data_IF_602287702341
#
_entry.id   IF_602287702341
#
_cell.length_a   1.000
_cell.length_b   1.000
_cell.length_c   1.000
_cell.angle_alpha   90.00
_cell.angle_beta   90.00
_cell.angle_gamma   90.00
#
_symmetry.space_group_name_H-M   'P 1'
#
loop_
_entity.id
_entity.type
_entity.pdbx_description
1 polymer ?
#
# COMPACT_ATOMS: atom_id res chain seq x y z
N UNK A 1 37.67 -20.60 -36.32
CA UNK A 1 37.86 -19.90 -35.35
C UNK A 1 36.81 -19.82 -34.15
N UNK A 2 37.61 -20.17 -33.21
CA UNK A 2 37.08 -20.75 -31.70
C UNK A 2 36.24 -19.50 -31.60
N UNK A 3 35.21 -20.17 -31.25
CA UNK A 3 33.70 -18.93 -30.64
C UNK A 3 34.23 -18.55 -29.27
N UNK A 4 35.13 -17.19 -29.43
CA UNK A 4 35.37 -16.45 -28.09
C UNK A 4 34.48 -15.76 -27.61
N UNK A 5 33.31 -15.45 -28.28
CA UNK A 5 32.14 -14.75 -28.05
C UNK A 5 31.05 -16.01 -27.16
N UNK A 6 31.14 -17.32 -27.66
CA UNK A 6 30.21 -17.88 -27.39
C UNK A 6 30.76 -18.49 -25.38
N UNK A 7 32.29 -18.46 -25.31
CA UNK A 7 33.09 -18.94 -24.57
C UNK A 7 32.64 -17.65 -22.87
N UNK A 8 32.65 -16.32 -23.66
CA UNK A 8 32.73 -15.29 -22.93
C UNK A 8 31.08 -14.89 -22.24
N UNK A 9 30.33 -15.16 -23.63
CA UNK A 9 28.36 -15.22 -22.58
C UNK A 9 28.25 -16.11 -22.01
N UNK A 10 29.03 -17.68 -21.95
CA UNK A 10 28.60 -19.05 -21.11
C UNK A 10 29.21 -18.56 -20.00
N UNK A 11 30.39 -17.76 -20.15
CA UNK A 11 31.12 -17.69 -18.40
C UNK A 11 29.99 -16.15 -17.72
N UNK A 12 29.78 -15.59 -18.48
CA UNK A 12 28.66 -14.03 -18.18
C UNK A 12 27.35 -14.82 -17.35
N UNK A 13 26.57 -15.96 -18.44
CA UNK A 13 25.83 -16.40 -18.09
C UNK A 13 25.43 -17.05 -16.36
N UNK A 14 26.53 -18.20 -16.41
CA UNK A 14 27.08 -18.95 -15.47
C UNK A 14 27.26 -17.86 -14.30
N UNK A 15 27.82 -16.89 -13.91
CA UNK A 15 28.22 -15.75 -13.73
C UNK A 15 27.16 -15.30 -12.59
N UNK A 16 26.39 -14.95 -13.54
CA UNK A 16 25.00 -13.72 -13.32
C UNK A 16 23.81 -14.94 -12.86
N UNK A 17 23.54 -16.42 -13.12
CA UNK A 17 23.07 -16.89 -12.30
C UNK A 17 23.62 -17.56 -11.13
N UNK A 18 24.71 -17.51 -10.95
CA UNK A 18 25.11 -17.94 -9.73
C UNK A 18 24.78 -16.60 -8.14
N UNK A 19 25.43 -15.78 -9.02
CA UNK A 19 25.05 -14.24 -8.30
C UNK A 19 23.90 -14.26 -8.14
N UNK A 20 22.81 -14.98 -8.95
CA UNK A 20 21.12 -14.64 -8.91
C UNK A 20 21.07 -15.79 -7.69
N UNK A 21 21.25 -16.70 -7.60
CA UNK A 21 21.06 -17.86 -6.74
C UNK A 21 21.38 -17.80 -5.37
N UNK A 22 22.69 -17.12 -5.08
CA UNK A 22 23.07 -16.16 -3.96
C UNK A 22 22.35 -14.91 -3.02
N UNK A 23 21.87 -14.19 -4.32
CA UNK A 23 20.82 -13.27 -3.73
C UNK A 23 19.53 -13.29 -3.87
N UNK A 24 18.89 -14.73 -4.12
CA UNK A 24 17.49 -15.00 -4.46
C UNK A 24 17.16 -15.85 -3.18
N UNK A 25 16.56 -14.68 -2.20
CA UNK A 25 16.02 -15.24 -0.95
C UNK A 25 14.66 -16.84 -1.01
N UNK A 26 15.18 -17.85 -0.58
CA UNK A 26 13.93 -18.69 -0.58
C UNK A 26 13.00 -18.48 0.36
N UNK A 27 12.27 -17.74 0.05
CA UNK A 27 11.32 -17.36 1.59
C UNK A 27 10.08 -18.69 1.63
N UNK A 28 11.03 -19.77 1.65
CA UNK A 28 9.22 -21.10 1.62
C UNK A 28 9.52 -21.31 3.39
N UNK A 29 9.92 -20.75 4.45
CA UNK A 29 9.67 -20.66 6.26
C UNK A 29 9.65 -19.58 6.85
N UNK A 30 9.07 -18.71 6.27
CA UNK A 30 8.26 -17.24 6.68
C UNK A 30 7.16 -18.72 7.49
N UNK A 31 5.59 -18.58 7.98
CA UNK A 31 4.58 -18.86 8.39
C UNK A 31 3.77 -18.06 7.38
N UNK A 32 2.60 -18.07 6.82
CA UNK A 32 2.21 -17.50 5.95
C UNK A 32 1.37 -16.33 6.77
N UNK A 33 1.43 -15.18 7.05
CA UNK A 33 0.69 -14.49 7.65
C UNK A 33 -0.88 -14.33 6.70
N UNK A 34 -1.00 -14.63 5.89
CA UNK A 34 -2.06 -14.82 4.98
C UNK A 34 -2.93 -16.35 5.19
N UNK A 35 -2.41 -17.24 5.94
CA UNK A 35 -3.57 -18.09 6.68
C UNK A 35 -4.42 -17.73 7.80
N UNK A 36 -3.76 -17.01 8.76
CA UNK A 36 -5.01 -16.31 9.46
C UNK A 36 -5.34 -14.84 8.99
N UNK A 37 -6.34 -15.15 8.66
CA UNK A 37 -6.51 -13.12 8.26
C UNK A 37 -6.84 -12.44 9.22
N UNK A 38 -6.28 -10.97 8.91
CA UNK A 38 -6.53 -10.20 10.25
C UNK A 38 -8.74 -10.29 10.47
N UNK A 39 -8.92 -10.02 12.19
CA UNK A 39 -10.50 -9.77 12.24
C UNK A 39 -11.37 -9.15 11.55
N UNK A 40 -12.10 -9.75 10.71
CA UNK A 40 -13.01 -8.54 9.98
C UNK A 40 -13.90 -7.71 10.76
N UNK A 41 -14.06 -6.67 10.43
CA UNK A 41 -14.58 -5.05 10.52
C UNK A 41 -15.97 -6.05 11.17
N UNK A 42 -16.87 -5.63 12.10
CA UNK A 42 -18.37 -5.92 12.08
C UNK A 42 -19.18 -5.15 11.08
N UNK A 43 -20.27 -5.06 10.79
CA UNK A 43 -20.79 -4.37 9.58
C UNK A 43 -21.20 -3.14 10.60
N UNK A 44 -21.57 -3.32 11.79
CA UNK A 44 -21.38 -1.78 12.37
C UNK A 44 -20.29 -0.61 12.26
N UNK A 45 -19.51 -1.19 12.67
CA UNK A 45 -17.91 -0.81 12.65
C UNK A 45 -17.70 -0.14 10.84
N UNK A 46 -17.78 -0.93 9.77
CA UNK A 46 -17.72 -0.58 8.74
C UNK A 46 -18.59 0.72 8.05
N UNK A 47 -20.14 0.38 8.28
CA UNK A 47 -21.03 1.54 8.56
C UNK A 47 -20.52 2.98 9.28
N UNK A 48 -19.73 2.56 10.68
CA UNK A 48 -19.35 3.45 11.54
C UNK A 48 -18.35 4.27 10.79
N UNK A 49 -17.41 3.83 10.95
CA UNK A 49 -16.17 4.48 10.45
C UNK A 49 -16.12 4.86 8.57
N UNK A 50 -16.74 3.71 7.78
CA UNK A 50 -16.20 4.73 6.33
C UNK A 50 -17.80 5.28 5.59
N UNK A 51 -19.23 5.61 6.56
CA UNK A 51 -20.07 6.31 6.62
C UNK A 51 -20.47 7.21 7.08
N UNK A 52 -21.16 6.80 8.38
CA UNK A 52 -21.29 7.73 9.77
C UNK A 52 -19.85 9.27 10.00
N UNK A 53 -18.91 8.31 9.95
CA UNK A 53 -17.57 9.21 10.48
C UNK A 53 -17.53 10.55 9.33
N UNK A 54 -17.66 9.97 8.20
CA UNK A 54 -17.16 11.05 6.95
C UNK A 54 -18.72 12.17 7.04
N UNK A 55 -20.08 11.99 7.05
CA UNK A 55 -21.02 12.62 7.37
C UNK A 55 -21.02 13.70 8.15
N UNK A 56 -20.51 12.78 9.19
CA UNK A 56 -20.33 13.94 10.62
C UNK A 56 -19.13 14.69 10.42
N UNK A 57 -18.73 14.72 10.03
CA UNK A 57 -16.69 15.50 9.54
C UNK A 57 -17.68 16.44 8.25
N UNK A 58 -18.31 16.37 7.44
CA UNK A 58 -18.74 16.93 6.55
C UNK A 58 -19.52 18.03 7.07
N UNK A 59 -20.63 17.51 7.95
CA UNK A 59 -21.80 18.23 8.83
C UNK A 59 -20.85 19.43 9.59
N UNK A 60 -20.01 19.04 10.40
CA UNK A 60 -19.23 19.97 11.28
C UNK A 60 -17.83 20.30 10.52
N UNK A 61 -17.54 20.78 9.32
CA UNK A 61 -17.04 21.29 8.46
C UNK A 61 -18.16 22.54 7.79
N UNK A 62 -19.23 21.79 7.68
CA UNK A 62 -20.59 22.80 6.90
C UNK A 62 -20.89 23.98 7.40
N UNK A 63 -21.04 23.37 8.70
CA UNK A 63 -21.75 23.89 9.97
C UNK A 63 -20.35 25.33 10.72
N UNK A 64 -19.21 25.07 10.71
CA UNK A 64 -18.22 26.18 10.57
C UNK A 64 -18.13 26.85 9.84
N UNK A 65 -18.39 26.88 8.41
CA UNK A 65 -18.30 27.63 7.15
C UNK A 65 -19.23 28.32 7.27
N UNK A 66 -20.76 27.92 7.68
CA UNK A 66 -21.86 28.79 8.01
C UNK A 66 -21.53 29.82 9.04
N UNK A 67 -20.97 29.66 10.39
CA UNK A 67 -20.81 30.62 11.33
C UNK A 67 -19.93 31.65 11.02
N UNK A 68 -18.91 30.41 10.41
CA UNK A 68 -17.71 31.80 9.90
C UNK A 68 -18.21 32.94 8.45
N UNK A 69 -19.19 32.18 7.90
CA UNK A 69 -19.88 33.11 6.40
C UNK A 69 -21.09 34.49 7.66
N UNK A 70 -21.87 33.90 8.22
CA UNK A 70 -22.56 35.08 9.06
C UNK A 70 -21.64 35.86 9.63
N UNK A 71 -20.97 35.76 10.04
CA UNK A 71 -19.38 36.54 10.77
C UNK A 71 -19.12 37.89 9.73
N UNK A 72 -19.33 37.53 8.67
CA UNK A 72 -18.67 38.13 7.01
C UNK A 72 -19.80 39.44 7.29
N UNK A 73 -20.94 38.70 6.93
CA UNK A 73 -21.37 39.57 6.48
C UNK A 73 -22.55 40.44 7.28
N UNK A 74 -22.19 40.50 8.69
CA UNK A 74 -22.78 41.54 9.53
C UNK A 74 -21.92 42.41 10.08
N UNK A 75 -20.91 42.27 9.59
CA UNK A 75 -19.42 43.71 9.16
C UNK A 75 -19.40 44.73 8.74
N UNK A 76 -20.16 44.72 7.50
CA UNK A 76 -20.39 45.49 6.30
C UNK A 76 -22.09 46.82 6.22
#
# INVERSE_FOLDING_TARGET
MVNKNAVRAGAVTVGTTLMLLMSSPAFALTPDDGDDPAPKLSVAETVGLYVVAPVVLFLLIAGLVMIGDKSRKQSS
#
